data_IF_729253455344
#
_entry.id   IF_729253455344
#
_cell.length_a   1.000
_cell.length_b   1.000
_cell.length_c   1.000
_cell.angle_alpha   90.00
_cell.angle_beta   90.00
_cell.angle_gamma   90.00
#
_symmetry.space_group_name_H-M   'P 1'
#
loop_
_entity.id
_entity.type
_entity.pdbx_description
1 polymer ?
#
# COMPACT_ATOMS: atom_id res chain seq x y z
N UNK A 1 62.53 -22.34 -20.01
CA UNK A 1 62.42 -21.27 -19.20
C UNK A 1 62.04 -20.39 -20.49
N UNK A 2 60.92 -20.07 -20.25
CA UNK A 2 60.01 -19.35 -20.85
C UNK A 2 58.92 -17.94 -20.61
N UNK A 3 59.49 -16.47 -20.79
CA UNK A 3 59.27 -15.37 -20.48
C UNK A 3 58.15 -15.48 -20.82
N UNK A 4 57.68 -14.57 -18.93
CA UNK A 4 56.41 -14.20 -18.47
C UNK A 4 56.17 -12.89 -18.59
N UNK A 5 56.63 -12.10 -19.78
CA UNK A 5 57.10 -10.54 -20.61
C UNK A 5 56.27 -9.75 -21.37
N UNK A 6 55.11 -10.68 -21.89
CA UNK A 6 53.90 -10.28 -23.25
C UNK A 6 52.73 -9.54 -22.48
N UNK A 7 52.17 -9.57 -20.90
CA UNK A 7 51.52 -9.38 -20.46
C UNK A 7 51.34 -8.06 -20.16
N UNK A 8 52.43 -7.28 -19.63
CA UNK A 8 52.15 -6.07 -19.31
C UNK A 8 52.46 -4.79 -20.97
N UNK A 9 52.36 -5.40 -21.65
CA UNK A 9 51.97 -4.36 -22.89
C UNK A 9 50.69 -4.22 -23.43
N UNK A 10 49.78 -4.46 -22.53
CA UNK A 10 48.11 -4.42 -23.04
C UNK A 10 47.60 -3.59 -22.23
N UNK A 11 48.16 -3.30 -20.92
CA UNK A 11 47.42 -2.53 -19.72
C UNK A 11 47.61 -0.73 -19.92
N UNK A 12 48.20 -0.28 -21.08
CA UNK A 12 48.88 0.71 -20.75
C UNK A 12 47.66 1.89 -22.57
N UNK A 13 46.71 1.60 -23.24
CA UNK A 13 46.30 2.05 -24.03
C UNK A 13 44.55 1.65 -23.89
N UNK A 14 43.76 2.65 -22.73
CA UNK A 14 42.84 3.40 -22.57
C UNK A 14 42.72 3.79 -21.59
N UNK A 15 43.46 5.50 -22.30
CA UNK A 15 43.03 6.56 -21.45
C UNK A 15 41.07 7.27 -21.70
N UNK A 16 40.79 7.62 -20.82
CA UNK A 16 38.86 7.88 -21.22
C UNK A 16 39.25 9.23 -22.07
N UNK A 17 38.37 8.97 -23.30
CA UNK A 17 37.99 9.82 -24.49
C UNK A 17 37.55 11.29 -23.27
N UNK A 18 37.53 12.75 -24.50
CA UNK A 18 37.75 13.44 -23.65
C UNK A 18 36.14 14.28 -23.56
N UNK A 19 35.09 13.55 -24.38
CA UNK A 19 34.02 13.33 -24.12
C UNK A 19 33.29 12.94 -22.82
N UNK A 20 33.72 11.97 -21.84
CA UNK A 20 33.38 11.40 -20.70
C UNK A 20 33.92 12.77 -19.73
N UNK A 21 34.97 12.73 -19.53
CA UNK A 21 35.03 14.35 -19.04
C UNK A 21 33.97 15.35 -19.04
N UNK A 22 33.40 15.77 -20.31
CA UNK A 22 32.48 16.33 -20.07
C UNK A 22 31.56 16.52 -19.21
N UNK A 23 31.12 15.12 -19.35
CA UNK A 23 29.54 14.89 -18.41
C UNK A 23 30.04 14.42 -17.22
N UNK A 24 30.98 14.23 -16.53
CA UNK A 24 30.99 14.45 -15.13
C UNK A 24 31.54 16.06 -14.99
N UNK A 25 32.04 16.94 -15.44
CA UNK A 25 31.77 18.70 -15.06
C UNK A 25 30.12 18.76 -15.01
N UNK A 26 29.62 18.42 -16.04
CA UNK A 26 28.23 18.89 -15.70
C UNK A 26 27.38 18.37 -14.44
N UNK A 27 27.61 17.15 -13.97
CA UNK A 27 26.55 16.50 -13.26
C UNK A 27 27.54 17.97 -11.76
N UNK A 28 28.66 18.05 -11.69
CA UNK A 28 29.05 18.62 -10.53
C UNK A 28 28.06 20.75 -10.56
N UNK A 29 27.87 20.76 -11.79
CA UNK A 29 27.31 22.15 -11.91
C UNK A 29 25.98 22.40 -11.54
N UNK A 30 25.51 20.83 -11.73
CA UNK A 30 23.95 20.56 -11.21
C UNK A 30 23.52 20.58 -9.63
N UNK A 31 24.72 19.82 -9.21
CA UNK A 31 24.28 19.19 -8.02
C UNK A 31 24.84 20.80 -6.60
N UNK A 32 25.48 21.72 -7.41
CA UNK A 32 25.98 23.05 -6.71
C UNK A 32 24.69 24.53 -7.11
N UNK A 33 23.85 24.19 -7.69
CA UNK A 33 22.68 24.93 -7.95
C UNK A 33 21.31 24.13 -7.18
N UNK A 34 21.24 23.55 -6.41
CA UNK A 34 19.76 22.76 -5.60
C UNK A 34 20.28 23.15 -4.30
N UNK A 35 21.48 23.83 -3.66
CA UNK A 35 21.69 23.71 -2.26
C UNK A 35 21.44 25.50 -1.51
N UNK A 36 21.06 26.32 -2.93
CA UNK A 36 20.32 27.98 -2.24
C UNK A 36 19.85 28.16 -2.69
N UNK A 37 18.49 27.66 -1.82
CA UNK A 37 16.90 28.14 -2.18
C UNK A 37 16.44 28.88 -0.68
N UNK A 38 16.56 29.84 -0.76
CA UNK A 38 16.47 30.94 0.83
C UNK A 38 14.99 30.27 1.32
N UNK A 39 14.57 30.27 2.35
CA UNK A 39 13.38 30.28 3.02
C UNK A 39 12.89 31.58 2.92
N UNK A 40 11.73 31.79 2.53
CA UNK A 40 9.97 32.61 3.18
C UNK A 40 8.92 32.45 2.32
N UNK A 41 7.59 32.27 2.78
CA UNK A 41 6.45 32.44 2.74
C UNK A 41 5.54 31.80 1.88
N UNK A 42 5.04 30.83 2.64
CA UNK A 42 3.22 30.36 2.29
C UNK A 42 3.14 30.80 3.56
N UNK A 43 2.06 31.53 3.33
CA UNK A 43 0.85 31.65 4.59
C UNK A 43 -0.08 30.98 3.89
N UNK A 44 -0.63 30.06 4.72
CA UNK A 44 -2.23 29.20 4.52
C UNK A 44 -2.70 29.89 5.60
N UNK A 45 -3.91 30.79 5.32
CA UNK A 45 -5.13 31.37 5.77
C UNK A 45 -6.11 30.29 5.47
N UNK A 46 -6.05 29.18 6.27
CA UNK A 46 -7.90 28.75 6.07
C UNK A 46 -8.78 29.06 7.11
N UNK A 47 -8.94 30.01 6.51
CA UNK A 47 -10.71 30.53 7.15
C UNK A 47 -11.74 29.58 6.81
N UNK A 48 -12.34 28.94 7.94
CA UNK A 48 -13.38 27.82 7.29
C UNK A 48 -14.61 29.03 8.62
N UNK A 49 -15.79 29.54 7.99
CA UNK A 49 -16.25 29.97 8.07
C UNK A 49 -17.48 28.48 7.91
N UNK A 50 -18.45 28.48 9.41
CA UNK A 50 -19.23 27.01 9.43
C UNK A 50 -20.16 28.01 9.23
N UNK A 51 -21.44 28.56 8.46
CA UNK A 51 -22.84 28.71 9.38
C UNK A 51 -23.35 27.68 9.51
N UNK A 52 -24.09 27.17 10.33
CA UNK A 52 -25.07 26.51 11.03
C UNK A 52 -26.64 27.32 11.61
N UNK A 53 -27.50 27.10 10.40
CA UNK A 53 -28.38 27.76 11.14
C UNK A 53 -29.11 26.66 11.77
N UNK A 54 -29.66 27.25 13.05
CA UNK A 54 -30.43 27.04 13.89
C UNK A 54 -32.15 26.42 13.80
N UNK A 55 -32.60 25.80 13.32
CA UNK A 55 -34.02 24.74 13.45
C UNK A 55 -34.20 25.37 15.11
N UNK A 56 -35.70 26.08 15.31
CA UNK A 56 -35.88 25.82 17.24
C UNK A 56 -37.14 25.28 16.66
N UNK A 57 -36.57 24.02 17.83
CA UNK A 57 -37.97 23.10 18.42
C UNK A 57 -38.00 22.73 19.52
N UNK A 58 -39.33 23.96 19.77
CA UNK A 58 -39.64 23.43 21.57
C UNK A 58 -40.74 22.02 21.48
N UNK A 59 -40.05 21.64 22.91
CA UNK A 59 -41.12 20.51 23.60
C UNK A 59 -40.91 20.54 24.85
N UNK A 60 -42.09 20.59 25.57
CA UNK A 60 -42.94 20.60 26.32
C UNK A 60 -41.54 19.69 27.60
N UNK A 61 -42.33 20.33 29.24
CA UNK A 61 -42.13 19.73 30.60
C UNK A 61 -42.98 18.46 30.56
N UNK A 62 -42.48 17.37 31.67
CA UNK A 62 -42.60 16.37 32.65
C UNK A 62 -42.66 15.59 33.33
N UNK A 63 -42.42 15.93 34.34
CA UNK A 63 -41.61 14.97 35.76
C UNK A 63 -40.68 13.93 35.78
N UNK A 64 -39.29 13.56 36.61
CA UNK A 64 -38.79 12.78 36.99
C UNK A 64 -38.88 11.38 37.60
N UNK A 65 -38.69 10.29 37.70
CA UNK A 65 -38.62 8.74 38.23
C UNK A 65 -37.26 8.95 38.36
N UNK A 66 -37.13 8.07 39.62
CA UNK A 66 -35.85 7.37 40.45
C UNK A 66 -35.29 6.04 39.91
N UNK A 67 -34.12 6.37 40.43
CA UNK A 67 -32.34 5.62 39.91
C UNK A 67 -32.94 3.79 40.23
N UNK A 68 -32.40 3.17 39.16
CA UNK A 68 -31.72 1.89 39.71
C UNK A 68 -30.81 1.64 38.60
N UNK A 69 -29.57 1.09 39.13
CA UNK A 69 -28.00 0.27 38.27
C UNK A 69 -28.48 -0.71 37.26
N UNK A 70 -27.48 -0.42 36.43
CA UNK A 70 -25.84 -1.21 35.90
C UNK A 70 -25.56 -1.29 34.75
N UNK A 71 -24.49 -1.81 34.20
CA UNK A 71 -23.23 -1.05 33.30
C UNK A 71 -23.50 -1.74 32.14
N UNK A 72 -22.94 -1.33 31.24
CA UNK A 72 -22.24 -1.38 29.49
C UNK A 72 -23.38 -0.65 28.02
N UNK A 73 -22.81 0.09 28.18
CA UNK A 73 -22.35 -0.12 26.54
C UNK A 73 -22.20 1.51 26.00
N UNK A 74 -20.75 1.62 25.70
CA UNK A 74 -20.35 3.05 25.25
C UNK A 74 -21.42 3.12 23.81
N UNK A 75 -22.24 4.11 23.81
CA UNK A 75 -23.36 4.16 22.71
C UNK A 75 -23.19 5.74 22.18
N UNK A 76 -22.69 5.85 21.52
CA UNK A 76 -22.74 7.06 20.23
C UNK A 76 -22.09 8.46 20.67
N UNK A 77 -20.83 8.74 20.57
CA UNK A 77 -20.77 9.79 20.25
C UNK A 77 -21.30 11.16 20.56
N UNK A 78 -21.52 11.51 21.68
CA UNK A 78 -21.67 13.31 22.67
C UNK A 78 -20.82 13.31 23.52
N UNK A 79 -19.45 13.84 22.96
CA UNK A 79 -18.59 14.37 24.63
C UNK A 79 -19.88 15.75 25.25
N UNK A 80 -20.00 15.20 26.11
CA UNK A 80 -20.89 16.10 27.46
C UNK A 80 -19.99 17.12 28.03
N UNK A 81 -19.67 18.17 27.92
CA UNK A 81 -18.82 19.45 28.73
C UNK A 81 -20.02 19.39 29.59
N UNK A 82 -19.88 19.38 31.36
CA UNK A 82 -20.70 19.89 32.38
C UNK A 82 -19.65 21.24 32.62
N UNK A 83 -20.16 22.29 32.28
CA UNK A 83 -20.28 23.46 32.62
C UNK A 83 -20.41 23.62 34.25
N UNK A 84 -19.42 23.74 35.47
CA UNK A 84 -19.09 24.23 36.69
C UNK A 84 -19.05 23.21 37.74
N UNK A 85 -17.57 23.16 37.67
CA UNK A 85 -17.05 23.80 39.68
C UNK A 85 -15.59 23.87 39.21
N UNK A 86 -15.30 25.32 39.80
CA UNK A 86 -14.21 25.88 39.89
C UNK A 86 -13.27 24.59 40.41
N UNK A 87 -11.94 24.35 40.95
CA UNK A 87 -11.08 24.15 41.25
C UNK A 87 -10.29 22.46 40.21
N UNK A 88 -9.53 23.50 39.24
CA UNK A 88 -8.69 22.33 38.99
C UNK A 88 -7.26 22.87 38.81
N UNK A 89 -5.99 23.52 39.51
CA UNK A 89 -4.97 24.02 39.92
C UNK A 89 -4.37 22.90 39.26
N UNK A 90 -3.74 22.91 38.07
CA UNK A 90 -2.24 21.89 38.25
C UNK A 90 -2.45 21.74 36.45
N UNK A 91 -2.44 22.67 35.47
CA UNK A 91 -2.24 22.55 33.95
C UNK A 91 -1.34 22.34 33.60
N UNK A 92 0.11 21.28 33.94
CA UNK A 92 0.83 21.03 33.38
C UNK A 92 1.08 19.27 32.92
N UNK A 93 -0.19 18.47 33.42
CA UNK A 93 -0.22 17.25 33.27
C UNK A 93 -1.37 16.36 32.39
N UNK A 94 -2.48 17.30 31.99
CA UNK A 94 -3.34 17.15 30.72
C UNK A 94 -2.84 17.33 29.66
N UNK A 95 -1.77 18.00 29.54
CA UNK A 95 -0.95 18.89 27.86
C UNK A 95 -0.42 17.28 27.28
N UNK A 96 0.72 16.98 28.21
CA UNK A 96 1.11 15.97 28.05
C UNK A 96 0.16 14.08 27.60
N UNK A 97 -1.16 14.36 28.11
CA UNK A 97 -1.92 12.88 27.96
C UNK A 97 -2.75 13.08 26.73
N UNK A 98 -2.90 14.10 26.35
CA UNK A 98 -4.00 14.71 25.21
C UNK A 98 -2.63 14.61 24.06
N UNK A 99 -1.19 15.22 24.03
CA UNK A 99 -0.20 14.96 22.99
C UNK A 99 0.26 13.19 23.04
N UNK A 100 -0.45 12.24 23.81
CA UNK A 100 0.44 11.24 23.19
C UNK A 100 -1.32 10.77 23.07
N UNK A 101 -1.92 11.00 22.95
CA UNK A 101 -3.43 10.20 22.47
C UNK A 101 -3.48 10.53 20.39
N UNK A 102 -2.74 11.60 20.61
CA UNK A 102 -3.03 12.12 19.12
C UNK A 102 -1.63 11.18 18.08
N UNK A 103 -0.28 10.85 18.86
CA UNK A 103 1.09 10.09 18.38
C UNK A 103 0.26 8.38 18.69
N UNK A 104 -0.72 8.04 18.83
CA UNK A 104 -1.19 6.61 18.97
C UNK A 104 -2.15 6.56 17.85
N UNK A 105 -2.91 7.42 17.47
CA UNK A 105 -3.92 7.46 16.50
C UNK A 105 -3.87 7.16 15.10
N UNK A 106 -2.92 7.32 14.12
CA UNK A 106 -2.44 7.01 12.60
C UNK A 106 -1.78 5.72 12.60
N UNK A 107 -2.13 4.14 12.81
CA UNK A 107 -1.84 3.27 12.09
C UNK A 107 -3.11 3.18 10.92
N UNK A 108 -3.28 4.55 10.16
CA UNK A 108 -4.09 3.75 8.96
C UNK A 108 -3.74 3.14 7.71
N UNK A 109 -4.46 1.47 8.25
CA UNK A 109 -3.93 0.67 7.10
C UNK A 109 -4.59 1.40 6.38
N UNK A 110 -4.31 1.32 5.12
CA UNK A 110 -4.82 2.37 3.70
C UNK A 110 -5.73 1.00 3.55
N UNK A 111 -7.11 2.03 3.41
CA UNK A 111 -8.51 1.38 3.09
C UNK A 111 -8.58 0.82 1.75
N UNK A 112 -8.04 1.96 1.13
CA UNK A 112 -7.96 2.27 -0.35
C UNK A 112 -6.85 1.11 -1.64
N UNK A 113 -6.91 0.09 -0.98
CA UNK A 113 -5.84 -0.97 -1.60
C UNK A 113 -4.55 -0.44 -1.80
N UNK A 114 -3.65 -1.48 -2.33
CA UNK A 114 -2.03 -0.95 -2.56
C UNK A 114 -2.08 -0.23 -3.98
N UNK A 115 -1.22 1.19 -3.21
CA UNK A 115 -0.45 2.57 -4.04
C UNK A 115 0.44 1.62 -5.57
N UNK A 116 0.40 3.01 -6.29
CA UNK A 116 1.00 1.82 -7.79
C UNK A 116 2.05 1.73 -7.74
N UNK A 117 2.54 2.26 -6.67
CA UNK A 117 4.34 1.73 -6.57
C UNK A 117 4.44 0.47 -6.41
N UNK A 118 3.83 -0.26 -5.99
CA UNK A 118 3.57 -1.92 -5.64
C UNK A 118 3.87 -2.14 -7.06
N UNK A 119 3.50 -1.80 -8.22
CA UNK A 119 3.36 -2.10 -9.63
C UNK A 119 5.06 -2.80 -9.88
N UNK A 120 5.90 -1.96 -9.35
CA UNK A 120 7.79 -1.96 -9.69
C UNK A 120 7.93 -2.91 -7.92
N UNK A 121 7.60 -2.80 -7.56
CA UNK A 121 8.56 -2.82 -6.24
C UNK A 121 8.21 -4.37 -5.78
N UNK A 122 6.68 -4.95 -5.95
CA UNK A 122 6.59 -5.89 -5.33
C UNK A 122 6.38 -6.13 -3.61
N UNK A 123 6.08 -4.90 -3.16
CA UNK A 123 6.43 -4.76 -1.60
C UNK A 123 5.58 -4.26 -0.98
N UNK A 124 4.65 -4.83 -0.41
CA UNK A 124 3.99 -3.83 0.74
C UNK A 124 5.19 -2.87 1.56
N UNK A 125 4.59 -1.55 0.94
CA UNK A 125 5.83 0.02 1.95
C UNK A 125 5.17 0.05 3.56
N UNK A 126 5.55 -0.62 4.11
CA UNK A 126 4.81 -0.88 5.96
C UNK A 126 5.99 -0.05 6.23
N UNK A 127 5.98 1.27 6.96
CA UNK A 127 7.35 2.03 7.25
C UNK A 127 8.03 0.93 8.39
N UNK A 128 9.14 0.83 8.91
CA UNK A 128 9.73 0.08 9.75
C UNK A 128 9.37 -1.16 9.71
N UNK A 129 8.84 -1.91 8.86
CA UNK A 129 8.77 -3.24 8.92
C UNK A 129 9.60 -3.97 7.61
N UNK A 130 9.91 -4.92 7.59
CA UNK A 130 10.29 -6.05 6.20
C UNK A 130 9.71 -7.11 6.32
N UNK A 131 9.12 -7.52 4.86
CA UNK A 131 8.47 -8.88 4.99
C UNK A 131 9.35 -9.93 5.43
N UNK A 132 8.26 -11.05 5.71
CA UNK A 132 8.94 -12.34 6.50
C UNK A 132 9.53 -13.21 5.81
N UNK A 133 10.27 -13.69 6.05
CA UNK A 133 10.68 -14.61 5.22
C UNK A 133 10.56 -16.12 5.67
N UNK A 134 9.87 -16.26 6.42
CA UNK A 134 9.18 -17.41 6.88
C UNK A 134 8.40 -18.23 5.59
N UNK A 135 8.07 -19.23 5.22
CA UNK A 135 7.25 -19.76 3.92
C UNK A 135 5.43 -19.02 4.54
N UNK A 136 4.83 -18.46 3.90
CA UNK A 136 3.97 -18.12 3.87
C UNK A 136 2.82 -19.22 3.83
N UNK A 137 1.42 -19.10 4.78
CA UNK A 137 0.18 -20.05 4.73
C UNK A 137 -0.77 -19.78 3.92
N UNK A 138 -0.43 -19.43 2.94
CA UNK A 138 -0.91 -18.34 1.34
C UNK A 138 -0.75 -19.53 0.49
N UNK A 139 -1.78 -19.72 -0.43
CA UNK A 139 -1.41 -20.39 -2.00
C UNK A 139 -2.11 -19.44 -2.80
N UNK A 140 -1.72 -19.42 -3.95
CA UNK A 140 -2.13 -18.45 -5.25
C UNK A 140 -2.12 -19.63 -6.03
N UNK A 141 -3.55 -19.96 -6.51
CA UNK A 141 -3.72 -20.92 -7.68
C UNK A 141 -4.06 -20.21 -9.04
N UNK A 142 -3.84 -20.22 -10.04
CA UNK A 142 -4.49 -20.51 -11.52
C UNK A 142 -4.70 -21.40 -11.97
N UNK A 143 -6.11 -21.14 -12.48
CA UNK A 143 -7.03 -22.20 -12.74
C UNK A 143 -7.52 -22.19 -14.37
N UNK A 144 -8.30 -22.39 -15.22
CA UNK A 144 -7.07 -24.12 -15.75
C UNK A 144 -5.89 -22.89 -15.78
N UNK A 145 -4.78 -24.48 -16.06
CA UNK A 145 -3.25 -24.54 -16.14
C UNK A 145 -3.34 -24.07 -18.09
N UNK A 146 -4.17 -23.81 -18.57
CA UNK A 146 -4.21 -23.56 -20.04
C UNK A 146 -5.60 -22.80 -20.17
N UNK A 147 -5.18 -21.88 -21.04
CA UNK A 147 -6.48 -20.66 -21.91
C UNK A 147 -5.98 -20.23 -23.07
N UNK A 148 -6.99 -20.16 -23.70
CA UNK A 148 -7.01 -19.81 -25.51
C UNK A 148 -6.58 -18.09 -24.90
N UNK A 149 -5.75 -17.44 -26.17
CA UNK A 149 -5.76 -16.05 -26.54
C UNK A 149 -7.05 -15.26 -25.83
N UNK A 150 -7.24 -14.29 -25.34
CA UNK A 150 -8.65 -13.53 -25.28
C UNK A 150 -9.57 -14.48 -24.39
N UNK A 151 -8.79 -15.66 -23.78
CA UNK A 151 -9.83 -16.42 -22.99
C UNK A 151 -9.61 -15.66 -21.38
N UNK A 152 -10.47 -16.51 -20.66
CA UNK A 152 -10.86 -16.15 -19.50
C UNK A 152 -10.43 -17.21 -18.11
N UNK A 153 -9.62 -16.69 -17.21
CA UNK A 153 -9.28 -18.19 -16.33
C UNK A 153 -9.34 -17.13 -14.74
N UNK A 154 -9.12 -18.44 -13.73
CA UNK A 154 -10.03 -18.21 -12.06
C UNK A 154 -8.54 -18.07 -11.52
N UNK A 155 -7.86 -16.73 -10.53
CA UNK A 155 -6.74 -16.41 -9.53
C UNK A 155 -7.54 -16.76 -8.89
N UNK A 156 -7.12 -17.49 -7.74
CA UNK A 156 -7.39 -17.61 -6.65
C UNK A 156 -6.54 -17.41 -5.43
N UNK A 157 -6.53 -16.48 -4.32
CA UNK A 157 -5.82 -16.44 -3.37
C UNK A 157 -6.08 -16.88 -1.89
N UNK A 158 -5.74 -17.86 -1.11
CA UNK A 158 -6.25 -18.75 -0.24
C UNK A 158 -5.02 -18.63 0.88
N UNK A 159 -5.99 -18.34 2.37
CA UNK A 159 -5.08 -18.44 3.53
C UNK A 159 -5.18 -20.02 3.57
N UNK A 160 -4.42 -21.40 3.75
CA UNK A 160 -4.37 -22.55 4.20
C UNK A 160 -4.48 -22.73 5.62
N UNK A 161 -5.38 -23.65 6.15
CA UNK A 161 -5.98 -23.73 7.93
C UNK A 161 -6.79 -22.64 8.28
N UNK A 162 -7.49 -22.05 7.08
CA UNK A 162 -8.40 -21.21 7.83
C UNK A 162 -7.58 -19.68 7.99
N UNK A 163 -6.54 -19.49 7.47
CA UNK A 163 -5.47 -18.17 7.60
C UNK A 163 -5.89 -16.48 6.44
N UNK A 164 -6.65 -15.96 8.06
CA UNK A 164 -6.80 -14.60 7.26
C UNK A 164 -5.49 -13.94 6.38
N UNK A 165 -6.23 -12.93 5.35
CA UNK A 165 -5.59 -11.67 5.02
C UNK A 165 -6.53 -10.44 5.04
N UNK A 166 -5.52 -9.35 5.28
CA UNK A 166 -6.43 -8.08 5.34
C UNK A 166 -6.39 -7.59 3.59
N UNK A 167 -4.95 -7.47 3.13
CA UNK A 167 -4.33 -6.71 2.38
C UNK A 167 -3.71 -8.04 1.21
N UNK A 168 -3.80 -7.14 -0.19
CA UNK A 168 -3.29 -8.51 -1.18
C UNK A 168 -3.13 -7.27 -2.63
N UNK A 169 -1.70 -7.41 -3.49
CA UNK A 169 -1.72 -7.03 -4.87
C UNK A 169 -1.26 -8.14 -5.30
N UNK A 170 -1.72 -8.42 -6.70
CA UNK A 170 -1.62 -9.30 -7.76
C UNK A 170 -1.61 -9.08 -8.84
N UNK A 171 -0.08 -9.20 -9.44
CA UNK A 171 -0.25 -9.60 -10.90
C UNK A 171 0.02 -10.74 -12.09
N UNK A 172 -0.34 -10.76 -13.33
CA UNK A 172 0.13 -11.64 -14.07
C UNK A 172 1.28 -11.04 -14.86
N UNK A 173 2.36 -11.96 -14.69
CA UNK A 173 3.25 -11.63 -15.28
C UNK A 173 4.06 -12.61 -16.85
N UNK A 174 4.61 -12.03 -17.49
CA UNK A 174 5.01 -12.89 -19.18
C UNK A 174 6.04 -13.68 -18.47
N UNK A 175 6.74 -14.34 -19.16
CA UNK A 175 8.46 -14.86 -19.28
C UNK A 175 9.61 -13.83 -19.00
N UNK A 176 9.06 -12.42 -18.79
CA UNK A 176 9.89 -11.36 -18.91
C UNK A 176 9.44 -10.70 -18.08
N UNK A 177 9.00 -11.32 -16.83
CA UNK A 177 8.48 -10.65 -15.60
C UNK A 177 7.67 -9.31 -16.19
N UNK A 178 7.53 -9.01 -17.48
CA UNK A 178 6.59 -7.55 -17.46
C UNK A 178 4.71 -7.76 -17.22
N UNK A 179 4.04 -7.32 -16.59
CA UNK A 179 2.64 -6.91 -15.89
C UNK A 179 1.74 -8.05 -17.52
N UNK A 180 0.73 -8.94 -17.49
CA UNK A 180 0.18 -8.71 -18.62
C UNK A 180 -1.34 -9.32 -18.59
N UNK A 181 -2.43 -9.38 -19.37
CA UNK A 181 -3.82 -9.67 -19.27
C UNK A 181 -4.27 -8.34 -18.44
N UNK A 182 -5.53 -8.87 -18.18
CA UNK A 182 -7.09 -7.86 -17.59
C UNK A 182 -7.38 -8.93 -16.64
N UNK A 183 -7.28 -7.73 -15.03
CA UNK A 183 -8.35 -8.23 -14.45
C UNK A 183 -9.48 -8.00 -14.34
N UNK A 184 -10.64 -8.30 -13.84
CA UNK A 184 -12.10 -7.68 -13.45
C UNK A 184 -12.48 -7.71 -12.36
N UNK A 185 -13.30 -6.19 -11.74
CA UNK A 185 -13.52 -5.64 -10.57
C UNK A 185 -14.39 -6.36 -9.74
N UNK A 186 -14.36 -7.00 -8.36
CA UNK A 186 -14.97 -7.33 -7.69
C UNK A 186 -15.52 -7.17 -6.51
N UNK A 187 -16.05 -7.70 -5.89
CA UNK A 187 -16.74 -7.02 -4.75
C UNK A 187 -15.36 -6.61 -3.44
N UNK A 188 -14.68 -7.32 -3.56
CA UNK A 188 -13.36 -7.36 -2.25
C UNK A 188 -12.02 -6.98 -2.87
N UNK A 189 -12.18 -6.94 -4.19
CA UNK A 189 -11.25 -6.54 -5.15
C UNK A 189 -11.31 -5.39 -6.41
N UNK A 190 -10.22 -4.46 -6.81
CA UNK A 190 -10.57 -3.74 -7.15
C UNK A 190 -8.90 -3.85 -8.25
N UNK A 191 -9.21 -3.25 -9.64
CA UNK A 191 -8.50 -3.19 -10.60
C UNK A 191 -6.88 -2.37 -10.32
N UNK A 192 -5.81 -2.35 -10.65
CA UNK A 192 -4.77 -1.87 -10.98
C UNK A 192 -3.99 -1.52 -12.11
N UNK A 193 -3.59 -0.21 -12.44
CA UNK A 193 -2.71 -0.01 -13.88
C UNK A 193 -1.46 0.17 -14.00
N UNK A 194 -0.69 -1.20 -13.98
CA UNK A 194 1.04 -0.87 -13.33
C UNK A 194 1.42 -0.60 -15.36
N UNK A 195 1.56 -1.18 -16.03
CA UNK A 195 1.99 -1.34 -17.55
C UNK A 195 0.57 -1.04 -18.24
N UNK A 196 -0.40 -1.35 -18.10
CA UNK A 196 -1.35 -1.43 -19.20
C UNK A 196 -2.63 -1.29 -18.33
N UNK A 197 -4.23 -1.36 -19.09
CA UNK A 197 -4.97 -0.97 -17.98
C UNK A 197 -5.72 -2.47 -17.74
N UNK A 198 -6.27 -2.38 -16.28
CA UNK A 198 -6.60 -3.70 -15.44
C UNK A 198 -5.55 -4.93 -15.27
N UNK A 199 -4.06 -4.96 -15.34
CA UNK A 199 -3.18 -5.44 -15.91
C UNK A 199 -3.10 -6.45 -13.94
N UNK A 200 -3.12 -5.54 -12.98
CA UNK A 200 -3.27 -5.73 -11.37
C UNK A 200 -4.15 -5.88 -10.71
N UNK A 201 -4.38 -6.58 -9.89
CA UNK A 201 -5.74 -6.19 -8.91
C UNK A 201 -4.94 -6.07 -6.88
N UNK A 202 -6.16 -5.22 -6.20
CA UNK A 202 -5.72 -5.12 -5.09
C UNK A 202 -6.68 -5.19 -4.13
N UNK A 203 -6.62 -5.49 -3.19
CA UNK A 203 -8.38 -4.92 -1.82
C UNK A 203 -8.88 -3.85 -2.28
N UNK A 204 -10.24 -3.98 -1.93
CA UNK A 204 -10.44 -2.48 -1.75
C UNK A 204 -10.82 -1.79 -0.20
N UNK A 205 -10.70 -3.00 0.60
CA UNK A 205 -11.30 -3.14 2.34
C UNK A 205 -9.99 -3.63 2.80
N UNK A 206 -9.81 -3.31 4.10
CA UNK A 206 -9.15 -4.22 5.44
C UNK A 206 -9.60 -4.83 6.15
N UNK A 207 -10.98 -5.26 5.85
CA UNK A 207 -11.84 -6.61 6.26
C UNK A 207 -10.99 -7.85 5.85
N UNK A 208 -11.28 -9.02 6.82
CA UNK A 208 -10.53 -10.11 6.85
C UNK A 208 -11.39 -10.79 6.01
N UNK A 209 -10.18 -11.17 4.61
CA UNK A 209 -10.43 -12.62 4.18
C UNK A 209 -9.81 -13.84 4.24
N UNK A 210 -9.88 -15.05 4.38
CA UNK A 210 -9.65 -16.44 4.13
C UNK A 210 -9.29 -16.74 2.56
N UNK A 211 -9.67 -15.64 1.44
CA UNK A 211 -10.13 -16.29 -0.04
C UNK A 211 -10.49 -15.01 -0.75
N UNK A 212 -9.71 -14.79 -2.05
CA UNK A 212 -10.18 -14.11 -3.23
C UNK A 212 -10.55 -15.10 -4.27
N UNK A 213 -11.25 -14.46 -4.66
CA UNK A 213 -11.57 -15.83 -6.39
C UNK A 213 -10.98 -14.28 -7.27
N UNK A 214 -10.11 -14.17 -8.22
CA UNK A 214 -10.50 -13.42 -9.72
C UNK A 214 -10.52 -13.96 -10.75
N UNK A 215 -10.94 -13.06 -11.11
CA UNK A 215 -11.62 -13.13 -12.73
C UNK A 215 -10.41 -12.61 -13.68
N UNK A 216 -9.31 -13.60 -14.82
CA UNK A 216 -8.66 -12.89 -15.23
C UNK A 216 -8.75 -13.13 -16.77
N UNK A 217 -8.15 -12.31 -17.69
CA UNK A 217 -8.27 -12.28 -19.19
C UNK A 217 -6.69 -12.37 -19.74
N UNK A 218 -6.74 -13.47 -20.50
CA UNK A 218 -5.43 -13.07 -21.66
C UNK A 218 -5.93 -12.38 -22.81
N UNK A 219 -4.34 -11.38 -22.91
CA UNK A 219 -4.77 -11.02 -23.61
C UNK A 219 -4.82 -11.76 -25.24
N UNK A 220 -5.59 -10.99 -26.10
CA UNK A 220 -5.64 -12.07 -27.64
C UNK A 220 -4.51 -11.99 -28.47
N UNK A 221 -3.46 -11.04 -28.24
CA UNK A 221 -2.54 -10.69 -29.07
C UNK A 221 -1.21 -11.91 -28.22
N UNK A 222 -1.28 -12.31 -27.25
CA UNK A 222 -0.44 -13.16 -26.41
C UNK A 222 -0.82 -14.88 -26.95
N UNK A 223 0.58 -15.50 -26.95
CA UNK A 223 1.10 -16.70 -27.01
C UNK A 223 1.98 -17.29 -25.86
N UNK A 224 2.10 -17.79 -25.04
CA UNK A 224 3.69 -18.00 -24.33
C UNK A 224 2.97 -18.46 -22.71
N UNK A 225 3.98 -18.10 -21.80
CA UNK A 225 3.62 -18.53 -20.27
C UNK A 225 3.25 -17.50 -19.06
N UNK A 226 2.68 -17.43 -18.53
CA UNK A 226 2.22 -16.65 -17.47
C UNK A 226 2.25 -17.02 -16.22
N UNK A 227 2.80 -15.92 -14.91
CA UNK A 227 2.74 -16.62 -13.81
C UNK A 227 2.15 -15.68 -13.02
N UNK A 228 1.63 -15.74 -11.84
CA UNK A 228 0.98 -14.90 -11.07
C UNK A 228 1.78 -14.64 -9.85
N UNK A 229 2.10 -13.51 -9.38
CA UNK A 229 2.50 -13.04 -8.07
C UNK A 229 1.70 -12.28 -7.43
N UNK A 230 2.07 -12.31 -6.07
CA UNK A 230 1.26 -11.80 -4.74
C UNK A 230 2.07 -11.46 -3.97
N UNK A 231 1.33 -9.83 -3.38
CA UNK A 231 1.67 -9.80 -1.82
C UNK A 231 0.51 -9.86 -1.07
N UNK A 232 1.10 -10.12 0.23
CA UNK A 232 -0.07 -10.54 1.07
C UNK A 232 0.34 -10.22 2.57
N UNK A 233 -0.96 -9.49 3.04
CA UNK A 233 -0.64 -8.70 4.39
C UNK A 233 -1.28 -9.15 5.27
N UNK A 234 -0.96 -9.81 6.38
CA UNK A 234 -1.91 -10.13 6.90
C UNK A 234 -2.48 -9.20 7.92
N UNK A 235 -1.24 -8.32 8.58
CA UNK A 235 -1.34 -6.90 9.67
C UNK A 235 -0.96 -5.94 9.25
N UNK A 236 0.03 -4.86 9.59
CA UNK A 236 1.12 -3.98 8.85
C UNK A 236 2.07 -4.29 9.44
N UNK A 237 2.51 -4.98 10.57
CA UNK A 237 4.01 -5.75 10.36
C UNK A 237 3.92 -7.02 9.95
N UNK A 238 2.92 -7.54 9.47
CA UNK A 238 2.97 -8.85 9.17
C UNK A 238 2.50 -9.08 7.56
N UNK A 239 3.63 -9.21 7.02
CA UNK A 239 3.17 -9.15 5.52
C UNK A 239 3.96 -9.95 4.38
N UNK A 240 4.06 -11.12 3.31
CA UNK A 240 4.84 -11.76 2.79
C UNK A 240 4.63 -11.38 1.18
N UNK A 241 5.81 -11.09 0.63
CA UNK A 241 6.18 -10.80 -0.80
C UNK A 241 6.48 -11.88 -1.18
N UNK A 242 6.08 -11.98 -2.69
CA UNK A 242 6.09 -13.03 -3.88
C UNK A 242 5.85 -14.47 -3.54
N UNK A 243 4.25 -14.33 -3.24
CA UNK A 243 3.55 -15.55 -3.71
C UNK A 243 3.54 -15.43 -4.76
N UNK A 244 3.80 -16.87 -5.61
CA UNK A 244 3.86 -17.39 -6.64
C UNK A 244 3.29 -18.64 -7.44
N UNK A 245 2.05 -18.28 -8.45
CA UNK A 245 1.24 -19.43 -8.60
C UNK A 245 1.96 -20.50 -9.41
N UNK A 246 1.55 -21.46 -9.68
CA UNK A 246 1.26 -22.10 -10.83
C UNK A 246 1.48 -21.91 -12.40
N UNK A 247 2.25 -21.81 -13.38
CA UNK A 247 2.20 -21.42 -14.21
C UNK A 247 1.39 -21.92 -15.32
N UNK A 248 0.77 -20.86 -16.00
CA UNK A 248 -0.72 -21.11 -16.98
C UNK A 248 0.29 -20.78 -18.72
N UNK A 249 -0.09 -21.77 -19.59
CA UNK A 249 -0.07 -21.36 -21.01
C UNK A 249 -1.34 -20.83 -21.37
N UNK A 250 -0.54 -19.93 -22.24
CA UNK A 250 -1.68 -19.08 -23.37
C UNK A 250 -1.56 -20.04 -24.43
N UNK A 251 -2.21 -20.85 -25.12
CA UNK A 251 -2.30 -21.51 -26.51
C UNK A 251 -3.51 -21.79 -26.86
#
# INVERSE_FOLDING_TARGET
MFSLNQKKKKWEKEKPSDARKSHLKDRRKRSERMSTGSSSDIRFFIKAEASVEFIHGERNQENPVFLESLPDHCIKGQLICFKGHSLFKDCESCLFLTVTCVILGLSAAYPTGAPKETCNTFSANHTGHLPQRSKPNYELIASPSTVQPGGTMTVTLQGMGGETFKGFFIQGQDSTGKPIGRFTRQSDAQTRDCSGADDSVTHVSANDKTKVTLKWEAPASYSGKVVFRAVVVKVYELFWNNIVSNSVTVA
#
